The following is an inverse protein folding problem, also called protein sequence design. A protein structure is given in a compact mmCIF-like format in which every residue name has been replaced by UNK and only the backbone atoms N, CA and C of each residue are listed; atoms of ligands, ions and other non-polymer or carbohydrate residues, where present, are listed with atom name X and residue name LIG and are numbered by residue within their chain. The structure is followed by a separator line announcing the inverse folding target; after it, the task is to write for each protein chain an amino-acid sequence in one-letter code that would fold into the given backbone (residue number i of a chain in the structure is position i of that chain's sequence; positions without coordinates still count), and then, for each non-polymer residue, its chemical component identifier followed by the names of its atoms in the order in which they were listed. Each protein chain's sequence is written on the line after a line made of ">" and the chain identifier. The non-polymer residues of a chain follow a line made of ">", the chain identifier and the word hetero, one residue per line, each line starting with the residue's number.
data_IF_086987736685
#
_entry.id   IF_086987736685
#
_cell.length_a   1.000
_cell.length_b   1.000
_cell.length_c   1.000
_cell.angle_alpha   90.00
_cell.angle_beta   90.00
_cell.angle_gamma   90.00
#
_symmetry.space_group_name_H-M   'P 1'
#
loop_
_entity.id
_entity.type
_entity.pdbx_description
1 polymer ?
#
# COMPACT_ATOMS: atom_id res chain seq x y z
N UNK A 1 -10.74 -40.29 -16.93
CA UNK A 1 -9.82 -39.95 -17.86
C UNK A 1 -9.78 -38.64 -19.03
N UNK A 2 -10.89 -39.18 -19.49
CA UNK A 2 -10.52 -38.44 -21.37
C UNK A 2 -11.27 -37.36 -20.90
N UNK A 3 -12.69 -37.10 -20.43
CA UNK A 3 -13.16 -35.76 -20.35
C UNK A 3 -12.56 -34.87 -19.55
N UNK A 4 -11.73 -34.80 -18.81
CA UNK A 4 -10.97 -33.95 -18.01
C UNK A 4 -9.37 -33.71 -18.88
N UNK A 5 -9.31 -34.33 -19.74
CA UNK A 5 -8.11 -33.97 -20.90
C UNK A 5 -8.87 -33.10 -22.08
N UNK A 6 -9.99 -33.51 -22.18
CA UNK A 6 -10.77 -32.69 -23.30
C UNK A 6 -11.05 -31.14 -22.85
N UNK A 7 -11.22 -31.08 -21.55
CA UNK A 7 -11.16 -29.86 -21.35
C UNK A 7 -10.21 -28.94 -20.82
N UNK A 8 -9.26 -29.24 -20.30
CA UNK A 8 -7.68 -29.05 -20.38
C UNK A 8 -7.40 -28.30 -21.79
N UNK A 9 -7.57 -29.53 -23.07
CA UNK A 9 -6.99 -29.38 -24.42
C UNK A 9 -8.01 -27.76 -24.54
N UNK A 10 -9.39 -27.62 -24.62
CA UNK A 10 -10.45 -26.31 -24.54
C UNK A 10 -10.02 -25.57 -23.98
N UNK A 11 -9.51 -25.25 -22.66
CA UNK A 11 -9.06 -24.46 -22.22
C UNK A 11 -7.57 -23.30 -22.57
N UNK A 12 -7.04 -24.76 -22.53
CA UNK A 12 -5.79 -23.93 -23.29
C UNK A 12 -5.62 -23.78 -24.93
N UNK A 13 -6.42 -24.04 -25.68
CA UNK A 13 -6.87 -23.91 -27.24
C UNK A 13 -7.54 -22.33 -26.99
N UNK A 14 -8.49 -22.21 -25.95
CA UNK A 14 -9.09 -20.56 -25.58
C UNK A 14 -8.29 -19.77 -25.16
N UNK A 15 -7.35 -19.85 -23.93
CA UNK A 15 -5.86 -19.12 -23.86
C UNK A 15 -4.99 -18.77 -25.09
N UNK A 16 -4.89 -19.83 -25.91
CA UNK A 16 -3.80 -19.19 -27.18
C UNK A 16 -4.91 -18.42 -28.15
N UNK A 17 -5.61 -18.78 -28.16
CA UNK A 17 -7.15 -17.54 -28.91
C UNK A 17 -6.86 -16.27 -28.73
N UNK A 18 -7.42 -15.94 -27.06
CA UNK A 18 -7.25 -14.78 -26.50
C UNK A 18 -5.88 -14.38 -26.65
N UNK A 19 -4.56 -14.85 -26.29
CA UNK A 19 -3.52 -14.49 -26.68
C UNK A 19 -3.28 -13.85 -27.95
N UNK A 20 -3.67 -14.46 -28.70
CA UNK A 20 -3.43 -14.12 -30.21
C UNK A 20 -3.76 -12.76 -30.63
N UNK A 21 -5.18 -12.50 -29.84
CA UNK A 21 -6.16 -11.23 -30.33
C UNK A 21 -5.59 -10.63 -29.06
N UNK A 22 -5.40 -10.55 -28.21
CA UNK A 22 -4.22 -9.30 -27.27
C UNK A 22 -2.92 -8.99 -28.43
N UNK A 23 -2.44 -9.89 -29.25
CA UNK A 23 -0.99 -9.89 -30.27
C UNK A 23 -1.31 -9.47 -31.23
N UNK A 24 -2.46 -8.60 -31.99
CA UNK A 24 -2.81 -7.95 -33.24
C UNK A 24 -1.97 -6.74 -32.97
N UNK A 25 -1.02 -6.73 -34.15
CA UNK A 25 0.10 -5.37 -34.28
C UNK A 25 -0.90 -4.59 -34.47
N UNK A 26 -1.14 -3.50 -33.67
CA UNK A 26 -1.58 -2.21 -33.66
C UNK A 26 -1.27 -1.42 -35.10
N UNK A 27 -1.66 -1.25 -36.42
CA UNK A 27 -2.13 -0.67 -37.64
C UNK A 27 -1.48 0.61 -37.14
N UNK A 28 -0.17 0.76 -37.30
CA UNK A 28 0.55 2.12 -38.04
C UNK A 28 -0.48 2.76 -38.85
N UNK A 29 -1.22 3.73 -38.11
CA UNK A 29 -2.40 4.67 -39.00
C UNK A 29 -3.00 5.79 -38.26
N UNK A 30 -3.62 5.87 -37.08
CA UNK A 30 -4.39 6.76 -36.86
C UNK A 30 -4.09 7.07 -35.57
N UNK A 31 -3.56 6.74 -34.34
CA UNK A 31 -3.18 7.06 -32.96
C UNK A 31 -2.73 8.42 -32.91
N UNK A 32 -1.49 8.71 -33.86
CA UNK A 32 -0.92 10.11 -33.65
C UNK A 32 -1.52 11.30 -33.95
N UNK A 33 -2.78 11.20 -34.89
CA UNK A 33 -4.14 12.50 -34.83
C UNK A 33 -4.07 12.77 -33.21
N UNK A 34 -4.58 11.59 -32.69
CA UNK A 34 -5.57 11.90 -31.08
C UNK A 34 -4.74 12.15 -29.87
N UNK A 35 -3.64 11.68 -30.25
CA UNK A 35 -2.61 12.18 -28.52
C UNK A 35 -2.56 13.07 -28.99
N UNK A 36 -2.37 14.03 -30.19
CA UNK A 36 -2.16 15.14 -30.35
C UNK A 36 -3.04 16.16 -29.75
N UNK A 37 -3.94 15.91 -30.02
CA UNK A 37 -5.36 16.69 -29.66
C UNK A 37 -5.69 17.16 -28.08
N UNK A 38 -5.32 15.31 -27.46
CA UNK A 38 -5.24 15.70 -25.87
C UNK A 38 -4.27 16.22 -25.52
N UNK A 39 -2.99 16.48 -25.66
CA UNK A 39 -1.78 17.75 -25.20
C UNK A 39 -2.50 19.33 -25.46
N UNK A 40 -3.40 19.19 -26.22
CA UNK A 40 -3.51 20.83 -26.77
C UNK A 40 -4.94 20.79 -25.71
N UNK A 41 -5.34 20.24 -24.86
CA UNK A 41 -6.46 20.61 -23.72
C UNK A 41 -6.31 20.85 -22.15
N UNK A 42 -5.00 20.47 -22.35
CA UNK A 42 -4.40 19.82 -20.65
C UNK A 42 -3.33 21.36 -20.13
N UNK A 43 -3.28 22.45 -21.27
CA UNK A 43 -2.54 24.15 -20.84
C UNK A 43 -3.74 25.18 -22.40
N UNK A 44 -4.31 26.07 -21.82
CA UNK A 44 -4.83 26.99 -22.54
C UNK A 44 -3.43 27.69 -23.58
N UNK A 45 -2.83 27.05 -24.66
CA UNK A 45 -2.11 27.59 -25.37
C UNK A 45 -1.91 29.13 -25.79
N UNK A 46 -1.65 29.65 -25.00
CA UNK A 46 -0.80 31.24 -25.16
C UNK A 46 0.56 31.25 -25.99
N UNK A 47 0.81 31.55 -26.64
CA UNK A 47 1.85 31.48 -27.70
C UNK A 47 2.87 30.53 -28.90
N UNK A 48 2.57 30.59 -29.85
CA UNK A 48 3.20 30.99 -31.04
C UNK A 48 4.21 29.76 -30.76
N UNK A 49 4.49 29.00 -31.95
CA UNK A 49 5.68 28.39 -32.65
C UNK A 49 5.95 26.61 -31.84
N UNK A 50 5.43 25.92 -32.28
CA UNK A 50 5.82 24.24 -31.99
C UNK A 50 7.31 24.36 -32.95
N UNK A 51 8.35 24.82 -32.03
CA UNK A 51 9.71 24.84 -33.21
C UNK A 51 10.44 23.40 -33.03
N UNK A 52 10.85 22.87 -33.67
CA UNK A 52 11.90 21.66 -33.19
C UNK A 52 11.62 20.11 -32.83
N UNK A 53 11.81 19.59 -33.74
CA UNK A 53 12.36 17.84 -32.90
C UNK A 53 12.65 17.96 -31.54
N UNK A 54 13.96 18.96 -31.59
CA UNK A 54 14.58 18.61 -30.26
C UNK A 54 13.59 19.17 -28.83
N UNK A 55 12.95 19.78 -29.13
CA UNK A 55 11.98 20.63 -27.90
C UNK A 55 10.75 19.48 -27.77
N UNK A 56 10.39 18.54 -28.32
CA UNK A 56 9.34 17.44 -27.93
C UNK A 56 10.20 16.39 -27.05
N UNK A 57 11.47 16.32 -27.65
CA UNK A 57 12.34 15.12 -26.90
C UNK A 57 12.88 15.53 -25.42
N UNK A 58 13.46 16.86 -25.21
CA UNK A 58 13.47 17.52 -24.17
C UNK A 58 12.06 17.56 -23.23
N UNK A 59 11.11 17.74 -23.90
CA UNK A 59 9.59 17.72 -22.86
C UNK A 59 9.35 16.46 -22.79
N UNK A 60 9.57 15.22 -23.30
CA UNK A 60 9.28 13.77 -23.14
C UNK A 60 10.68 13.52 -21.93
N UNK A 61 11.87 13.79 -22.11
CA UNK A 61 12.73 13.82 -21.01
C UNK A 61 12.31 14.20 -19.77
N UNK A 62 11.46 15.44 -19.53
CA UNK A 62 11.41 16.54 -18.38
C UNK A 62 9.78 15.24 -18.18
N UNK A 63 9.30 14.92 -18.75
CA UNK A 63 7.73 14.38 -18.52
C UNK A 63 8.33 12.91 -17.62
N UNK A 64 8.78 11.97 -18.43
CA UNK A 64 9.61 11.22 -17.99
C UNK A 64 10.50 11.08 -16.67
N UNK A 65 11.10 12.58 -16.34
CA UNK A 65 11.55 12.62 -15.33
C UNK A 65 10.66 13.06 -14.09
N UNK A 66 9.60 13.88 -14.31
CA UNK A 66 8.37 13.86 -13.43
C UNK A 66 8.02 12.50 -13.18
N UNK A 67 7.44 11.67 -13.74
CA UNK A 67 7.04 10.40 -13.82
C UNK A 67 7.57 9.71 -12.61
N UNK A 68 9.13 9.67 -12.91
CA UNK A 68 9.99 8.81 -12.02
C UNK A 68 10.10 9.62 -10.73
N UNK A 69 9.96 10.74 -10.67
CA UNK A 69 10.10 11.49 -9.64
C UNK A 69 8.71 11.17 -8.18
N UNK A 70 7.77 11.45 -8.97
CA UNK A 70 6.49 10.85 -8.12
C UNK A 70 6.30 9.43 -8.14
N UNK A 71 6.75 8.36 -9.04
CA UNK A 71 7.26 6.81 -8.57
C UNK A 71 7.37 6.46 -7.42
N UNK A 72 9.06 7.78 -7.52
CA UNK A 72 9.69 7.14 -6.08
C UNK A 72 8.94 8.09 -4.73
N UNK A 73 8.56 9.19 -4.99
CA UNK A 73 7.93 9.67 -4.09
C UNK A 73 6.61 9.13 -3.23
N UNK A 74 5.82 8.38 -4.30
CA UNK A 74 4.70 7.97 -4.17
C UNK A 74 4.63 6.27 -4.09
N UNK A 75 5.71 5.85 -4.32
CA UNK A 75 5.59 4.47 -4.08
C UNK A 75 4.32 3.80 -5.65
N UNK A 76 4.19 4.97 -6.31
CA UNK A 76 3.06 4.45 -7.32
C UNK A 76 3.83 4.50 -8.87
N UNK A 77 3.68 3.44 -9.17
CA UNK A 77 4.20 3.12 -10.50
C UNK A 77 2.97 2.92 -11.52
N UNK A 78 2.35 3.56 -12.43
CA UNK A 78 1.45 3.22 -13.53
C UNK A 78 1.75 2.46 -14.49
N UNK A 79 1.80 0.94 -15.01
CA UNK A 79 2.19 0.29 -16.21
C UNK A 79 1.28 0.82 -17.46
N UNK A 80 0.11 0.95 -17.35
CA UNK A 80 -0.88 0.76 -18.66
C UNK A 80 -1.84 1.90 -18.40
N UNK A 81 -2.23 2.29 -19.57
CA UNK A 81 -3.40 3.12 -19.23
C UNK A 81 -4.04 3.05 -20.37
N UNK A 82 -5.57 2.89 -20.65
CA UNK A 82 -6.12 3.14 -21.90
C UNK A 82 -7.60 3.81 -21.89
N UNK A 83 -8.19 4.39 -22.63
CA UNK A 83 -9.30 5.02 -22.61
C UNK A 83 -9.87 4.55 -24.02
N UNK A 84 -11.57 5.23 -24.13
CA UNK A 84 -12.60 4.95 -24.55
C UNK A 84 -13.55 6.09 -24.50
N UNK A 85 -13.80 6.40 -25.68
CA UNK A 85 -14.90 7.20 -25.69
C UNK A 85 -16.16 7.57 -25.89
N UNK A 86 -17.11 7.66 -25.92
CA UNK A 86 -18.75 7.09 -26.32
C UNK A 86 -19.28 8.67 -26.02
N UNK A 87 -19.81 9.18 -27.61
CA UNK A 87 -19.98 10.49 -27.72
C UNK A 87 -21.82 9.93 -27.00
N UNK A 88 -22.73 10.61 -26.38
CA UNK A 88 -24.03 10.42 -25.67
C UNK A 88 -25.17 11.04 -26.42
N UNK A 89 -24.61 12.10 -27.40
CA UNK A 89 -25.51 12.86 -28.34
C UNK A 89 -26.54 12.43 -28.69
N UNK A 90 -27.28 13.04 -27.57
CA UNK A 90 -29.14 12.58 -27.99
C UNK A 90 -29.97 13.09 -29.27
N UNK A 91 -30.64 11.76 -29.82
CA UNK A 91 -31.40 12.18 -30.98
C UNK A 91 -32.68 12.94 -30.66
N UNK A 92 -32.88 13.45 -29.75
CA UNK A 92 -34.32 14.54 -28.98
C UNK A 92 -33.82 16.14 -29.36
N UNK A 93 -34.27 16.55 -30.53
CA UNK A 93 -34.52 17.95 -30.97
C UNK A 93 -35.03 18.19 -29.84
N UNK A 94 -34.28 19.09 -29.24
CA UNK A 94 -35.07 20.48 -28.51
C UNK A 94 -34.11 20.59 -27.31
N UNK A 95 -33.93 21.76 -27.21
CA UNK A 95 -32.68 22.32 -26.21
C UNK A 95 -31.27 22.59 -26.08
N UNK A 96 -30.20 23.83 -26.94
CA UNK A 96 -28.77 24.11 -26.69
C UNK A 96 -27.95 23.29 -26.31
N UNK A 97 -27.22 22.64 -26.79
CA UNK A 97 -25.82 22.41 -27.66
C UNK A 97 -25.46 22.03 -26.31
N UNK A 98 -25.75 20.97 -25.44
CA UNK A 98 -24.94 20.35 -24.33
C UNK A 98 -24.60 19.38 -24.87
N UNK A 99 -22.99 19.08 -25.23
CA UNK A 99 -22.07 17.58 -25.58
C UNK A 99 -21.89 17.35 -24.41
N UNK A 100 -22.19 15.71 -24.61
CA UNK A 100 -22.06 15.17 -23.44
C UNK A 100 -21.58 13.56 -23.98
N UNK A 101 -20.21 13.59 -22.89
CA UNK A 101 -19.01 12.61 -23.46
C UNK A 101 -18.85 11.88 -22.30
N UNK A 102 -18.84 10.29 -22.41
CA UNK A 102 -18.59 9.41 -21.40
C UNK A 102 -17.45 8.80 -21.97
N UNK A 103 -16.15 8.89 -21.35
CA UNK A 103 -15.19 7.97 -21.11
C UNK A 103 -14.74 7.48 -20.33
N UNK A 104 -14.21 6.17 -20.48
CA UNK A 104 -13.92 4.89 -20.04
C UNK A 104 -12.65 4.91 -20.00
N UNK A 105 -12.27 4.69 -18.63
CA UNK A 105 -10.52 4.69 -18.46
C UNK A 105 -10.63 2.93 -17.72
N UNK A 106 -9.20 2.68 -18.10
CA UNK A 106 -8.85 1.30 -17.57
C UNK A 106 -7.15 1.87 -17.49
N UNK A 107 -7.01 1.59 -15.80
CA UNK A 107 -5.14 2.55 -15.73
C UNK A 107 -4.87 0.68 -14.48
N UNK A 108 -3.73 0.72 -14.91
CA UNK A 108 -3.32 -0.49 -14.04
C UNK A 108 -1.78 -0.28 -13.48
N UNK A 109 -1.27 -0.56 -12.51
CA UNK A 109 -0.15 -0.05 -11.68
C UNK A 109 0.34 -1.05 -10.64
N UNK A 110 1.16 -0.30 -10.11
CA UNK A 110 1.68 -1.45 -8.51
C UNK A 110 1.85 0.03 -7.41
N UNK A 111 1.92 -0.46 -6.24
CA UNK A 111 2.44 0.43 -4.99
C UNK A 111 3.50 -0.38 -4.19
N UNK A 112 4.89 -0.70 -4.50
CA UNK A 112 5.60 -1.56 -4.04
C UNK A 112 5.16 -2.81 -4.33
N UNK A 113 4.57 -3.76 -3.46
CA UNK A 113 4.61 -5.49 -4.04
C UNK A 113 3.17 -5.48 -4.52
N UNK A 114 2.47 -4.25 -4.22
CA UNK A 114 0.61 -4.47 -4.23
C UNK A 114 0.23 -4.12 -5.77
N UNK A 115 -0.32 -5.24 -6.72
CA UNK A 115 -0.91 -4.80 -8.03
C UNK A 115 -2.64 -4.28 -7.93
N UNK A 116 -2.53 -3.62 -8.53
CA UNK A 116 -4.14 -2.58 -8.57
C UNK A 116 -4.22 -2.61 -10.60
N UNK A 117 -5.47 -2.54 -10.55
CA UNK A 117 -6.59 -2.20 -11.78
C UNK A 117 -7.79 -1.19 -11.40
N UNK A 118 -7.63 0.15 -12.03
CA UNK A 118 -8.54 0.16 -11.80
C UNK A 118 -9.63 0.77 -13.49
N UNK A 119 -10.70 0.73 -12.95
CA UNK A 119 -11.83 0.86 -14.16
C UNK A 119 -12.83 1.91 -13.61
N UNK A 120 -13.15 2.83 -14.32
CA UNK A 120 -13.41 4.21 -13.78
C UNK A 120 -14.01 4.92 -15.39
N UNK A 121 -15.41 5.55 -15.03
CA UNK A 121 -15.93 6.50 -16.15
C UNK A 121 -15.99 7.79 -15.64
N UNK A 122 -15.89 8.43 -17.14
CA UNK A 122 -16.09 9.95 -16.46
C UNK A 122 -16.98 10.57 -17.21
N UNK A 123 -18.02 11.01 -17.04
CA UNK A 123 -18.69 12.01 -17.99
C UNK A 123 -18.78 13.36 -17.54
N UNK A 124 -18.18 14.05 -19.24
CA UNK A 124 -17.82 15.44 -19.45
C UNK A 124 -19.07 15.91 -19.56
N UNK A 125 -19.49 17.04 -19.69
CA UNK A 125 -20.74 17.66 -19.74
C UNK A 125 -20.51 19.39 -20.01
N UNK A 126 -20.33 19.73 -21.02
CA UNK A 126 -20.17 20.68 -21.68
C UNK A 126 -21.20 21.51 -22.13
N UNK A 127 -21.44 22.57 -21.58
CA UNK A 127 -22.06 23.86 -21.71
C UNK A 127 -21.05 25.06 -22.32
N UNK A 128 -22.57 26.23 -22.98
CA UNK A 128 -21.40 26.97 -23.89
C UNK A 128 -20.66 27.78 -22.93
N UNK A 129 -21.00 27.61 -21.58
CA UNK A 129 -20.50 28.82 -20.60
C UNK A 129 -19.39 27.91 -19.46
N UNK A 130 -19.84 26.50 -19.43
CA UNK A 130 -19.07 25.36 -18.25
C UNK A 130 -18.54 24.01 -18.79
N UNK A 131 -17.94 23.44 -18.44
CA UNK A 131 -16.98 22.31 -18.29
C UNK A 131 -17.98 21.56 -17.42
N UNK A 132 -17.93 20.81 -16.72
CA UNK A 132 -17.93 19.50 -15.82
C UNK A 132 -17.72 18.34 -15.58
N UNK A 133 -17.17 17.88 -15.27
CA UNK A 133 -16.50 16.10 -15.52
C UNK A 133 -16.79 15.76 -13.69
N UNK A 134 -17.48 14.44 -14.17
CA UNK A 134 -18.29 13.87 -12.78
C UNK A 134 -17.13 12.32 -12.97
N UNK A 135 -17.03 11.49 -12.12
CA UNK A 135 -16.83 9.77 -11.76
C UNK A 135 -17.78 9.17 -11.64
N UNK A 136 -18.51 8.77 -12.85
CA UNK A 136 -20.06 7.85 -12.93
C UNK A 136 -19.82 6.67 -12.31
N UNK A 137 -18.65 6.08 -12.35
CA UNK A 137 -18.05 4.88 -12.32
C UNK A 137 -17.02 4.49 -11.64
N UNK A 138 -16.41 3.42 -10.72
CA UNK A 138 -15.19 3.46 -10.27
C UNK A 138 -15.21 1.47 -9.26
N UNK A 139 -14.68 1.05 -10.36
CA UNK A 139 -13.99 -0.38 -10.00
C UNK A 139 -12.70 -0.62 -9.47
N UNK A 140 -12.23 -1.26 -8.78
CA UNK A 140 -11.57 -1.18 -8.23
C UNK A 140 -10.36 -2.92 -8.07
N UNK A 141 -9.88 -3.36 -8.72
CA UNK A 141 -9.30 -4.94 -8.70
C UNK A 141 -8.01 -4.78 -8.62
N UNK A 142 -7.90 -5.86 -7.09
CA UNK A 142 -6.43 -5.69 -6.48
C UNK A 142 -6.07 -7.65 -6.63
N UNK A 143 -4.86 -7.68 -6.07
CA UNK A 143 -4.33 -9.29 -6.52
C UNK A 143 -4.51 -9.61 -5.31
N UNK A 144 -5.28 -10.73 -4.44
CA UNK A 144 -5.60 -10.94 -2.99
C UNK A 144 -4.20 -10.96 -2.30
N UNK A 145 -3.98 -10.69 -1.49
CA UNK A 145 -2.93 -9.93 -0.45
C UNK A 145 -3.34 -10.85 0.80
N UNK A 146 -2.30 -10.69 1.54
CA UNK A 146 -2.39 -11.21 3.41
C UNK A 146 -2.91 -9.92 3.95
N UNK A 147 -3.12 -8.91 3.78
CA UNK A 147 -3.68 -7.69 3.92
C UNK A 147 -5.43 -7.50 4.28
N UNK A 148 -6.09 -8.23 4.93
CA UNK A 148 -7.08 -8.28 4.52
C UNK A 148 -8.14 -6.76 4.98
N UNK A 149 -7.57 -6.15 5.57
CA UNK A 149 -7.65 -4.29 5.54
C UNK A 149 -7.81 -3.79 4.20
N UNK A 150 -6.95 -4.72 3.63
CA UNK A 150 -6.94 -3.74 2.03
C UNK A 150 -8.28 -3.40 1.23
N UNK A 151 -9.11 -4.67 1.55
CA UNK A 151 -10.78 -4.96 1.17
C UNK A 151 -11.72 -3.58 1.52
N UNK A 152 -11.14 -3.36 2.89
CA UNK A 152 -11.94 -2.21 3.68
C UNK A 152 -12.28 -1.09 2.99
N UNK A 153 -10.70 -0.09 2.26
CA UNK A 153 -10.52 0.80 2.12
C UNK A 153 -10.98 0.88 0.60
N UNK A 154 -10.70 -0.34 0.22
CA UNK A 154 -11.13 -0.34 -1.91
C UNK A 154 -12.44 -0.38 -2.11
N UNK A 155 -13.58 -1.12 -0.76
CA UNK A 155 -15.34 -0.61 -0.87
C UNK A 155 -15.38 0.73 -0.94
N UNK A 156 -15.13 1.16 -0.05
CA UNK A 156 -15.05 2.94 0.29
C UNK A 156 -14.22 3.55 -0.46
N UNK A 157 -13.57 3.27 -1.35
CA UNK A 157 -13.14 4.03 -2.20
C UNK A 157 -13.94 4.29 -3.51
N UNK A 158 -14.73 2.93 -4.05
CA UNK A 158 -15.46 2.05 -4.92
C UNK A 158 -16.33 3.31 -4.71
N UNK A 159 -17.04 2.76 -3.55
CA UNK A 159 -18.87 3.37 -3.05
C UNK A 159 -18.58 5.42 -3.07
N UNK A 160 -17.60 6.03 -2.52
CA UNK A 160 -17.17 7.37 -2.70
C UNK A 160 -17.34 8.03 -4.22
N UNK A 161 -16.59 6.74 -5.35
CA UNK A 161 -15.86 7.27 -6.47
C UNK A 161 -14.57 8.45 -6.55
N UNK A 162 -13.52 8.12 -5.27
CA UNK A 162 -12.62 8.90 -4.92
C UNK A 162 -11.11 8.19 -5.28
N UNK A 163 -10.98 8.60 -6.70
CA UNK A 163 -9.83 7.92 -7.08
C UNK A 163 -8.57 8.72 -6.46
N UNK A 164 -8.83 9.93 -5.57
CA UNK A 164 -7.26 10.74 -4.71
C UNK A 164 -7.19 9.69 -3.42
N UNK A 165 -8.66 9.30 -3.03
CA UNK A 165 -8.64 8.89 -1.65
C UNK A 165 -8.33 7.32 -1.97
N UNK A 166 -8.51 6.59 -3.05
CA UNK A 166 -7.30 5.11 -3.53
C UNK A 166 -6.11 5.36 -3.10
N UNK A 167 -5.59 6.42 -3.82
CA UNK A 167 -4.04 6.52 -3.89
C UNK A 167 -3.47 7.18 -3.13
N UNK A 168 -3.90 7.34 -2.16
CA UNK A 168 -3.61 8.40 -0.63
C UNK A 168 -3.17 7.30 0.40
N UNK A 169 -4.70 6.64 0.77
CA UNK A 169 -5.16 5.61 1.55
C UNK A 169 -3.99 4.55 1.24
N UNK A 170 -3.72 3.80 -0.02
CA UNK A 170 -2.79 2.71 -0.89
C UNK A 170 -1.45 3.47 -0.36
N UNK A 171 -0.90 4.41 -0.61
CA UNK A 171 0.31 4.73 -0.42
C UNK A 171 0.39 5.13 1.04
N UNK A 172 0.13 5.06 1.84
CA UNK A 172 0.05 5.13 3.43
C UNK A 172 -0.16 3.46 3.96
N UNK A 173 -1.15 3.26 3.88
CA UNK A 173 -1.24 1.71 3.70
C UNK A 173 -0.08 0.81 3.85
N UNK A 174 0.60 0.81 2.74
CA UNK A 174 2.31 0.15 2.11
C UNK A 174 3.48 1.00 3.02
N UNK A 175 3.16 2.39 3.36
CA UNK A 175 4.04 2.74 4.03
C UNK A 175 4.10 1.98 5.90
N UNK A 176 3.03 2.49 5.77
CA UNK A 176 2.45 1.98 7.22
C UNK A 176 2.85 -0.01 7.53
N UNK A 177 2.74 -0.42 6.69
CA UNK A 177 2.99 -2.29 6.42
C UNK A 177 4.64 -2.32 6.90
N UNK A 178 5.48 -1.90 5.82
CA UNK A 178 7.01 -1.71 5.85
C UNK A 178 7.35 -1.27 7.18
N UNK A 179 6.44 -0.25 7.80
CA UNK A 179 7.28 0.08 9.12
C UNK A 179 7.23 -0.71 10.33
N UNK A 180 5.81 -1.70 10.17
CA UNK A 180 5.38 -2.45 10.86
C UNK A 180 6.48 -3.91 10.90
N UNK A 181 6.66 -3.45 9.70
CA UNK A 181 7.80 -5.30 8.68
C UNK A 181 8.73 -4.95 9.57
N UNK A 182 9.69 -3.57 9.51
CA UNK A 182 10.87 -3.07 9.59
C UNK A 182 11.28 -3.01 11.46
N UNK A 183 9.83 -2.84 12.67
CA UNK A 183 9.96 -2.89 13.60
C UNK A 183 10.01 -4.30 13.97
N UNK A 184 8.99 -5.19 13.56
CA UNK A 184 8.94 -6.39 13.90
C UNK A 184 10.58 -6.95 13.83
N UNK A 185 10.81 -7.05 12.76
CA UNK A 185 12.06 -7.17 12.45
C UNK A 185 12.99 -7.30 13.10
N UNK A 186 13.30 -6.10 13.50
CA UNK A 186 14.29 -5.43 14.47
C UNK A 186 14.22 -5.79 16.06
N UNK A 187 13.12 -5.80 16.64
CA UNK A 187 12.65 -6.19 17.45
C UNK A 187 13.22 -7.70 18.07
N UNK A 188 12.58 -8.70 16.71
CA UNK A 188 13.18 -10.18 16.37
C UNK A 188 14.62 -9.91 16.70
N UNK A 189 15.38 -9.21 15.91
CA UNK A 189 16.36 -9.65 15.71
C UNK A 189 17.36 -8.88 17.08
N UNK A 190 16.99 -8.24 18.26
CA UNK A 190 17.33 -7.36 19.19
C UNK A 190 17.03 -8.44 20.19
N UNK A 191 15.95 -9.28 19.97
CA UNK A 191 15.57 -9.94 21.47
C UNK A 191 15.16 -11.75 20.77
N UNK A 192 16.25 -11.68 20.34
CA UNK A 192 15.60 -13.54 19.24
C UNK A 192 14.97 -14.39 20.54
N UNK A 193 15.43 -14.49 21.57
CA UNK A 193 14.16 -15.43 22.75
C UNK A 193 13.08 -15.06 23.62
N UNK A 194 12.51 -13.94 23.05
CA UNK A 194 11.78 -13.22 23.78
C UNK A 194 10.36 -13.02 22.99
N UNK A 195 11.04 -12.59 22.08
CA UNK A 195 10.26 -12.40 20.38
C UNK A 195 10.01 -12.98 19.49
N UNK A 196 8.76 -13.83 19.09
CA UNK A 196 8.39 -14.43 18.63
C UNK A 196 7.35 -13.99 16.99
N UNK A 197 7.70 -14.71 15.46
CA UNK A 197 6.88 -13.94 14.78
C UNK A 197 6.68 -15.19 14.40
N UNK A 198 5.20 -15.73 14.54
CA UNK A 198 5.08 -16.73 14.17
C UNK A 198 4.30 -16.95 12.46
N UNK A 199 4.15 -16.13 12.33
CA UNK A 199 3.63 -15.72 10.81
C UNK A 199 4.61 -14.63 9.99
N UNK A 200 5.75 -14.56 10.66
CA UNK A 200 6.98 -13.66 10.22
C UNK A 200 6.56 -12.19 10.40
N UNK A 201 7.90 -11.84 9.95
CA UNK A 201 7.80 -9.89 10.17
C UNK A 201 6.47 -9.36 9.29
N UNK A 202 5.89 -9.47 7.97
CA UNK A 202 5.14 -9.23 7.46
C UNK A 202 3.28 -9.55 8.16
N UNK A 203 3.38 -10.21 9.00
CA UNK A 203 2.44 -10.27 9.54
C UNK A 203 1.78 -9.22 10.53
N UNK A 204 0.18 -9.23 11.30
CA UNK A 204 -0.18 -7.92 12.16
C UNK A 204 0.09 -8.49 13.43
N UNK A 205 0.68 -10.05 13.47
CA UNK A 205 1.13 -10.15 15.22
C UNK A 205 2.76 -10.28 15.22
N UNK A 206 2.48 -9.90 16.53
CA UNK A 206 4.14 -10.40 17.07
C UNK A 206 3.90 -10.74 18.39
N UNK A 207 4.02 -11.94 19.23
CA UNK A 207 4.45 -12.83 20.29
C UNK A 207 5.36 -12.81 20.73
N UNK A 208 4.87 -12.07 22.44
CA UNK A 208 6.13 -11.67 23.49
C UNK A 208 5.93 -12.62 24.30
N UNK A 209 7.10 -13.67 24.78
CA UNK A 209 7.26 -14.49 25.64
C UNK A 209 7.62 -14.68 27.13
N UNK A 210 7.40 -14.77 28.36
CA UNK A 210 8.60 -14.85 28.98
C UNK A 210 9.53 -15.85 29.38
N UNK A 211 10.50 -15.57 28.91
CA UNK A 211 11.25 -16.51 29.71
C UNK A 211 11.55 -17.45 31.20
N UNK A 212 10.76 -16.74 31.80
CA UNK A 212 10.71 -16.91 33.12
C UNK A 212 9.30 -17.65 33.29
N UNK A 213 8.33 -17.85 32.75
CA UNK A 213 6.97 -18.56 32.66
C UNK A 213 6.89 -19.33 31.37
N UNK A 214 7.18 -20.24 31.27
CA UNK A 214 6.12 -21.15 30.36
C UNK A 214 5.02 -20.96 30.38
N UNK A 215 4.39 -20.85 28.70
CA UNK A 215 2.96 -20.42 28.58
C UNK A 215 2.26 -19.24 28.92
N UNK A 216 3.32 -18.04 29.65
CA UNK A 216 3.08 -16.66 28.98
C UNK A 216 3.28 -16.26 28.17
N UNK A 217 2.46 -15.36 27.28
CA UNK A 217 2.40 -14.89 26.05
C UNK A 217 1.29 -13.42 25.68
N UNK A 218 2.84 -12.18 25.99
CA UNK A 218 1.83 -10.91 25.20
C UNK A 218 1.52 -11.31 23.80
N UNK A 219 0.71 -11.26 22.81
CA UNK A 219 0.43 -11.08 21.87
C UNK A 219 0.13 -9.48 21.06
N UNK A 220 0.96 -8.63 21.18
CA UNK A 220 0.71 -7.40 20.00
C UNK A 220 -0.31 -7.84 18.72
N UNK A 221 -0.99 -7.35 18.61
CA UNK A 221 -1.86 -7.20 17.03
C UNK A 221 -1.91 -5.74 16.42
N UNK A 222 -1.24 -5.55 15.41
CA UNK A 222 -1.14 -4.22 14.79
C UNK A 222 -1.96 -4.50 13.56
N UNK A 223 -2.80 -3.50 13.49
CA UNK A 223 -3.37 -3.26 12.34
C UNK A 223 -3.63 -2.18 11.73
N UNK A 224 -3.49 -1.69 10.42
CA UNK A 224 -4.24 -0.54 9.58
C UNK A 224 -5.33 -0.13 9.81
N UNK A 225 -5.55 1.24 10.50
CA UNK A 225 -7.25 1.35 10.67
C UNK A 225 -7.26 2.71 9.51
N UNK A 226 -8.68 2.97 9.11
CA UNK A 226 -8.91 4.27 7.89
C UNK A 226 -9.98 4.12 8.26
N UNK A 227 -10.08 5.89 8.42
CA UNK A 227 -10.76 7.09 8.48
C UNK A 227 -12.19 6.89 7.34
N UNK A 228 -12.94 8.01 7.61
CA UNK A 228 -13.80 8.28 6.42
C UNK A 228 -13.33 9.30 5.54
N UNK A 229 -12.06 10.00 5.60
CA UNK A 229 -11.65 10.71 5.00
C UNK A 229 -10.26 9.78 3.74
N UNK A 230 -10.03 8.12 4.59
CA UNK A 230 -9.01 7.70 3.74
C UNK A 230 -7.72 7.78 4.39
N UNK A 231 -7.86 8.64 5.63
CA UNK A 231 -6.72 8.36 6.60
C UNK A 231 -6.05 7.39 6.98
N UNK A 232 -5.08 6.67 6.76
CA UNK A 232 -4.66 5.52 7.20
C UNK A 232 -3.84 5.39 8.36
N UNK A 233 -4.49 4.73 9.61
CA UNK A 233 -3.31 5.02 10.91
C UNK A 233 -3.19 3.73 11.27
N UNK A 234 -1.64 3.01 12.02
CA UNK A 234 -1.22 2.06 12.80
C UNK A 234 -2.36 2.36 13.73
N UNK A 235 -2.89 1.09 14.27
CA UNK A 235 -4.01 0.47 15.24
C UNK A 235 -2.99 -0.76 15.96
N UNK A 236 -2.46 -0.41 17.09
CA UNK A 236 -1.81 -1.29 18.39
C UNK A 236 -2.93 -1.91 19.00
N UNK A 237 -2.59 -3.42 19.61
CA UNK A 237 -3.60 -4.02 20.43
C UNK A 237 -2.64 -4.58 21.55
N UNK A 238 -3.36 -4.65 22.40
CA UNK A 238 -2.71 -6.08 23.21
C UNK A 238 -3.68 -7.02 23.76
N UNK A 239 -2.31 -8.49 23.42
CA UNK A 239 -3.81 -9.88 23.76
C UNK A 239 -2.92 -10.49 24.75
N UNK A 240 -2.99 -10.67 25.97
CA UNK A 240 -2.50 -11.62 27.28
C UNK A 240 -3.13 -12.82 26.99
N UNK A 241 -2.04 -13.83 26.63
CA UNK A 241 -2.56 -15.33 26.56
C UNK A 241 -1.67 -15.82 27.65
N UNK A 242 -2.51 -16.19 28.56
CA UNK A 242 -2.02 -16.74 29.73
C UNK A 242 -2.32 -18.39 30.32
N UNK A 243 -1.93 -19.16 31.08
CA UNK A 243 -2.40 -20.03 31.54
C UNK A 243 -3.60 -19.91 32.66
N UNK A 244 -4.69 -20.75 32.43
CA UNK A 244 -5.92 -20.86 33.01
C UNK A 244 -5.35 -20.61 34.98
N UNK A 245 -4.43 -21.29 35.16
CA UNK A 245 -4.13 -20.93 37.03
C UNK A 245 -3.41 -20.00 37.54
N UNK A 246 -2.98 -19.40 36.19
CA UNK A 246 -2.49 -17.75 36.52
C UNK A 246 -3.29 -16.64 36.32
N UNK A 247 -4.43 -17.01 35.37
CA UNK A 247 -6.00 -16.01 35.40
C UNK A 247 -6.20 -15.88 37.35
N UNK A 248 -6.43 -17.29 37.54
CA UNK A 248 -7.29 -17.28 38.57
C UNK A 248 -6.56 -16.94 40.07
N UNK A 249 -4.95 -16.70 39.56
CA UNK A 249 -3.95 -16.12 40.72
C UNK A 249 -3.68 -14.35 40.41
N UNK A 250 -4.85 -13.82 39.33
CA UNK A 250 -4.59 -12.21 39.00
C UNK A 250 -6.15 -11.47 39.63
N UNK A 251 -5.62 -11.51 41.26
CA UNK A 251 -6.57 -10.93 42.12
C UNK A 251 -6.85 -9.22 41.73
N UNK A 252 -5.75 -8.90 40.99
CA UNK A 252 -5.94 -7.11 40.36
C UNK A 252 -6.23 -6.78 39.09
N UNK A 253 -6.71 -7.65 38.84
CA UNK A 253 -7.37 -7.69 36.84
C UNK A 253 -6.02 -7.16 36.41
N UNK A 254 -4.76 -7.27 36.26
CA UNK A 254 -3.59 -6.56 35.26
C UNK A 254 -3.92 -7.38 34.28
N UNK A 255 -4.67 -8.50 33.90
CA UNK A 255 -4.33 -9.12 32.19
C UNK A 255 -5.53 -8.34 31.77
N UNK A 256 -6.82 -8.08 32.13
CA UNK A 256 -7.90 -7.03 32.15
C UNK A 256 -7.55 -5.82 31.55
N UNK A 257 -6.88 -5.25 32.63
CA UNK A 257 -6.44 -3.90 32.51
C UNK A 257 -5.12 -3.78 31.16
N UNK A 258 -4.39 -4.50 31.35
CA UNK A 258 -3.39 -4.84 30.52
C UNK A 258 -3.48 -3.84 29.02
N UNK A 259 -4.33 -4.19 28.41
CA UNK A 259 -4.46 -3.65 26.74
C UNK A 259 -4.79 -2.15 26.95
N UNK A 260 -5.64 -1.68 27.77
CA UNK A 260 -5.47 -0.18 28.57
C UNK A 260 -4.32 0.50 28.58
N UNK A 261 -3.28 -0.25 29.27
CA UNK A 261 -2.67 0.10 29.94
C UNK A 261 -1.55 0.63 28.81
N UNK A 262 -1.02 -0.50 28.23
CA UNK A 262 -0.50 -0.76 26.80
C UNK A 262 -0.86 0.48 25.75
N UNK A 263 -2.01 0.82 25.44
CA UNK A 263 -2.43 1.61 24.52
C UNK A 263 -1.82 3.08 24.97
N UNK A 264 -2.57 3.30 26.51
CA UNK A 264 -1.64 4.38 27.01
C UNK A 264 -0.20 5.01 26.81
N UNK A 265 0.86 3.47 26.90
CA UNK A 265 1.73 3.73 26.57
C UNK A 265 2.55 4.26 24.98
N UNK A 266 1.45 3.81 24.36
CA UNK A 266 1.66 3.98 22.49
C UNK A 266 1.44 5.49 22.95
N UNK A 267 0.53 6.38 23.45
CA UNK A 267 0.09 7.63 23.21
C UNK A 267 1.14 8.11 24.18
N UNK A 268 1.66 7.64 24.79
CA UNK A 268 3.22 8.51 25.66
C UNK A 268 4.40 8.42 25.02
N UNK A 269 4.84 7.08 24.86
CA UNK A 269 5.99 6.98 24.35
C UNK A 269 6.12 6.95 22.90
N UNK A 270 4.80 6.34 21.90
CA UNK A 270 5.07 6.22 20.21
C UNK A 270 5.53 4.72 20.61
N UNK A 271 5.13 3.94 19.44
CA UNK A 271 5.44 2.48 19.53
C UNK A 271 6.50 1.82 19.19
N UNK A 272 7.70 2.15 18.69
CA UNK A 272 8.75 1.66 19.09
C UNK A 272 9.06 1.47 20.66
N UNK A 273 8.92 2.52 21.40
CA UNK A 273 9.78 2.69 22.88
C UNK A 273 8.52 2.03 23.53
N UNK A 274 7.13 1.38 23.41
CA UNK A 274 6.38 1.43 24.05
C UNK A 274 6.16 -0.27 24.14
N UNK A 275 6.65 -1.03 22.66
CA UNK A 275 7.30 -1.74 22.45
C UNK A 275 8.13 -2.69 23.04
N UNK A 276 9.10 -1.86 22.79
CA UNK A 276 10.56 -2.18 23.70
C UNK A 276 10.25 -2.07 25.26
N UNK A 277 9.54 -0.99 25.61
CA UNK A 277 9.28 -1.19 27.19
C UNK A 277 8.30 -2.41 27.74
N UNK A 278 7.76 -2.95 26.75
CA UNK A 278 6.99 -4.50 26.93
C UNK A 278 7.82 -5.20 27.11
N UNK A 279 8.94 -5.73 25.89
CA UNK A 279 9.68 -6.64 25.63
C UNK A 279 10.33 -6.47 27.25
N UNK A 280 10.80 -5.53 27.68
CA UNK A 280 11.81 -5.01 28.82
C UNK A 280 10.97 -5.37 29.85
N UNK A 281 9.82 -5.33 30.10
CA UNK A 281 8.92 -6.03 31.30
C UNK A 281 8.93 -7.35 31.61
N UNK A 282 9.15 -8.06 30.64
CA UNK A 282 9.25 -9.92 30.29
C UNK A 282 10.59 -10.74 30.59
N UNK A 283 11.58 -9.43 30.07
CA UNK A 283 12.81 -10.00 30.62
C UNK A 283 13.47 -9.74 31.68
N UNK A 284 14.41 -11.23 32.13
CA UNK A 284 14.98 -11.11 33.36
C UNK A 284 16.24 -10.60 33.72
N UNK A 285 16.31 -9.55 35.04
CA UNK A 285 16.88 -8.00 34.82
C UNK A 285 18.75 -8.54 34.67
N UNK A 286 18.66 -9.67 34.24
CA UNK A 286 20.48 -9.78 34.15
C UNK A 286 20.62 -9.96 32.93
N UNK A 287 20.08 -9.36 31.85
CA UNK A 287 20.98 -9.10 30.62
C UNK A 287 21.05 -7.97 30.15
N UNK A 288 21.45 -7.46 30.81
CA UNK A 288 22.59 -6.16 30.89
C UNK A 288 23.93 -6.33 30.21
N UNK A 289 24.20 -6.31 28.92
CA UNK A 289 25.63 -7.06 29.04
C UNK A 289 26.92 -6.56 29.31
N UNK A 290 28.00 -7.56 29.68
CA UNK A 290 28.75 -7.19 30.14
C UNK A 290 29.42 -5.68 30.12
N UNK A 291 29.34 -4.88 30.72
CA UNK A 291 30.40 -3.59 30.55
C UNK A 291 31.95 -3.76 30.17
N UNK A 292 32.66 -3.77 28.99
CA UNK A 292 33.68 -3.64 28.60
C UNK A 292 34.97 -3.22 29.62
N UNK A 293 35.43 -3.64 30.53
CA UNK A 293 36.55 -3.39 30.98
C UNK A 293 37.51 -4.40 30.48
N UNK A 294 38.11 -4.14 29.38
CA UNK A 294 39.70 -4.91 28.99
C UNK A 294 39.89 -3.31 29.37
N UNK A 295 40.77 -3.01 30.52
CA UNK A 295 41.97 -2.35 30.71
C UNK A 295 42.97 -3.18 30.31
N UNK A 296 43.87 -2.80 29.06
CA UNK A 296 45.12 -3.65 29.17
C UNK A 296 45.90 -2.66 30.73
N UNK A 297 46.07 -3.95 31.30
CA UNK A 297 47.03 -3.86 32.18
C UNK A 297 48.68 -4.21 31.23
N UNK A 298 49.16 -3.13 30.47
CA UNK A 298 50.68 -3.43 30.22
C UNK A 298 51.59 -3.63 31.82
N UNK A 299 51.84 -5.14 31.66
CA UNK A 299 53.01 -4.74 32.66
C UNK A 299 54.32 -4.37 32.12
N UNK A 300 54.66 -3.26 31.93
CA UNK A 300 56.01 -3.19 32.02
C UNK A 300 57.27 -3.65 33.10
N UNK A 301 57.65 -4.32 33.02
CA UNK A 301 59.07 -4.85 33.47
C UNK A 301 60.11 -4.35 33.17
N UNK A 302 60.84 -3.67 34.18
CA UNK A 302 62.09 -2.48 33.93
C UNK A 302 63.54 -3.51 33.47
N UNK A 303 64.17 -2.81 32.43
CA UNK A 303 65.53 -3.61 32.31
C UNK A 303 66.44 -2.55 33.12
N UNK A 304 67.22 -3.67 33.72
CA UNK A 304 68.34 -3.04 34.44
C UNK A 304 69.48 -3.88 34.29
N UNK A 305 70.75 -3.52 33.57
CA UNK A 305 72.18 -4.10 33.73
C UNK A 305 72.27 -5.65 32.96
#
# INVERSE_FOLDING_TARGET
>A
MDAQRAEVCALEAEIAALRRACEEPRAAGEDAGLVQKSLREIYPSDSEGWASSKDLQSHLEHLESELLFLSTLTGINIRNYSMKTEDLTSTEKTEKSIKKVLQKHRLSGNCHMITFQLEFEILEIQNKESLSSVITDLNIIMEPTEYSELSEFVSRAEERRDLLMFFRSLRFFVEWCDYRKRTFQHLKDKYPEVVHLPEGAASSCMGVRSACQPGFELVVVWRMHMEEEGKVFPKLDLLPKVPQQALELDQHHILETAPLRFRTLLGVLGIEAALESLITSLCPADNQFPANTQREDKLAQPFES
#
